data_IF_424134449417
#
_entry.id   IF_424134449417
#
_cell.length_a   1.000
_cell.length_b   1.000
_cell.length_c   1.000
_cell.angle_alpha   90.00
_cell.angle_beta   90.00
_cell.angle_gamma   90.00
#
_symmetry.space_group_name_H-M   'P 1'
#
loop_
_entity.id
_entity.type
_entity.pdbx_description
1 polymer ?
#
# COMPACT_ATOMS: atom_id res chain seq x y z
N UNK A 1 1.11 2.40 14.49
CA UNK A 1 0.69 3.28 13.06
C UNK A 1 -0.60 2.39 12.78
N UNK A 2 -1.71 2.96 11.82
CA UNK A 2 -2.66 2.65 11.79
C UNK A 2 -1.93 2.38 9.93
N UNK A 3 -3.54 1.02 9.71
CA UNK A 3 -3.18 0.56 8.33
C UNK A 3 -2.82 1.49 7.04
N UNK A 4 -3.81 2.60 7.15
CA UNK A 4 -4.06 3.84 6.04
C UNK A 4 -3.00 4.72 6.26
N UNK A 5 -2.33 5.13 7.20
CA UNK A 5 -1.00 5.52 7.11
C UNK A 5 0.27 5.01 6.65
N UNK A 6 0.19 4.09 7.10
CA UNK A 6 1.38 2.64 6.54
C UNK A 6 1.18 2.66 5.14
N UNK A 7 -0.32 2.21 4.57
CA UNK A 7 -0.26 1.96 3.18
C UNK A 7 0.12 3.36 2.24
N UNK A 8 -0.17 4.76 2.98
CA UNK A 8 -0.12 5.63 2.00
C UNK A 8 1.69 6.32 2.35
N UNK A 9 2.00 6.01 3.45
CA UNK A 9 3.66 6.06 3.08
C UNK A 9 4.22 5.09 2.16
N UNK A 10 4.19 3.82 2.32
CA UNK A 10 4.78 2.92 0.83
C UNK A 10 3.94 3.10 0.10
N UNK A 11 3.14 4.01 -0.64
CA UNK A 11 2.75 3.78 -1.86
C UNK A 11 3.69 5.58 -2.45
N UNK A 12 3.41 6.21 -1.10
CA UNK A 12 4.67 7.23 -1.69
C UNK A 12 6.49 7.15 -1.81
N UNK A 13 6.44 6.29 -0.98
CA UNK A 13 8.16 5.37 -1.05
C UNK A 13 8.16 4.85 -2.13
N UNK A 14 7.50 3.72 -2.54
CA UNK A 14 7.11 2.97 -4.00
C UNK A 14 7.24 3.68 -5.29
N UNK A 15 6.42 4.70 -4.96
CA UNK A 15 6.37 6.08 -6.19
C UNK A 15 7.92 6.73 -6.46
N UNK A 16 8.17 7.22 -5.50
CA UNK A 16 9.24 7.67 -5.31
C UNK A 16 10.61 6.89 -5.74
N UNK A 17 10.50 5.53 -5.26
CA UNK A 17 11.69 4.43 -5.79
C UNK A 17 11.99 4.30 -7.40
N UNK A 18 10.60 4.12 -8.16
CA UNK A 18 10.10 3.91 -9.05
C UNK A 18 10.56 5.11 -10.32
N UNK A 19 10.40 6.28 -9.20
CA UNK A 19 10.54 7.61 -10.42
C UNK A 19 9.05 7.68 -11.16
N UNK A 20 7.88 7.14 -10.24
CA UNK A 20 6.36 7.15 -10.85
C UNK A 20 5.55 7.85 -10.40
N UNK A 21 4.91 8.45 -10.79
CA UNK A 21 3.70 8.81 -10.19
C UNK A 21 2.30 8.10 -9.89
N UNK A 22 2.41 7.22 -10.68
CA UNK A 22 1.03 5.80 -10.93
C UNK A 22 2.34 4.71 -10.88
N UNK A 23 1.23 3.67 -10.78
CA UNK A 23 1.47 2.20 -10.38
C UNK A 23 0.15 1.66 -10.63
N UNK A 24 1.18 0.29 -10.84
CA UNK A 24 -0.38 -1.03 -11.27
C UNK A 24 -0.36 -1.35 -9.38
N UNK A 25 -1.58 -1.77 -9.24
CA UNK A 25 -1.57 -2.58 -8.13
C UNK A 25 -0.96 -3.79 -7.83
N UNK A 26 -0.40 -4.48 -9.09
CA UNK A 26 0.17 -5.86 -9.20
C UNK A 26 1.49 -5.48 -8.99
N UNK A 27 2.16 -4.75 -9.48
CA UNK A 27 3.57 -4.25 -9.04
C UNK A 27 4.08 -3.38 -7.81
N UNK A 28 2.57 -3.25 -7.17
CA UNK A 28 3.02 -2.38 -6.08
C UNK A 28 2.97 -4.14 -4.99
N UNK A 29 2.16 -4.08 -4.91
CA UNK A 29 1.70 -5.55 -3.67
C UNK A 29 2.94 -6.41 -4.14
N UNK A 30 3.65 -6.94 -5.11
CA UNK A 30 5.01 -7.78 -5.49
C UNK A 30 5.59 -6.91 -4.96
N UNK A 31 6.27 -5.65 -4.78
CA UNK A 31 7.65 -5.06 -4.51
C UNK A 31 6.93 -4.70 -2.81
N UNK A 32 6.18 -4.34 -2.11
CA UNK A 32 5.46 -4.39 -0.64
C UNK A 32 5.35 -5.74 0.22
N UNK A 33 4.62 -6.47 -0.84
CA UNK A 33 3.68 -7.55 0.47
C UNK A 33 4.61 -8.02 1.60
N UNK A 34 5.96 -8.60 1.33
CA UNK A 34 6.72 -9.03 2.27
C UNK A 34 6.64 -7.90 3.78
N UNK A 35 7.39 -6.90 3.16
CA UNK A 35 7.05 -5.94 4.03
C UNK A 35 5.99 -5.51 4.93
N UNK A 36 4.68 -5.51 4.67
CA UNK A 36 3.16 -5.51 4.82
C UNK A 36 3.04 -6.64 5.82
N UNK A 37 3.37 -8.14 5.30
CA UNK A 37 3.44 -9.28 6.21
C UNK A 37 4.33 -9.40 7.41
N UNK A 38 5.75 -8.43 7.50
CA UNK A 38 6.31 -8.19 8.48
C UNK A 38 5.99 -7.17 9.17
N UNK A 39 5.59 -5.94 8.83
CA UNK A 39 4.69 -4.97 9.81
C UNK A 39 3.85 -4.83 10.46
N UNK A 40 2.54 -6.00 10.07
CA UNK A 40 1.59 -6.76 10.25
C UNK A 40 1.36 -8.34 10.86
N UNK A 41 1.88 -8.87 10.81
CA UNK A 41 2.60 -10.47 11.26
C UNK A 41 1.16 -11.48 11.69
N UNK A 42 0.02 -10.57 12.17
CA UNK A 42 -1.14 -11.28 12.99
C UNK A 42 -2.20 -11.43 12.03
N UNK A 43 -1.77 -10.00 10.82
CA UNK A 43 -3.45 -10.40 9.85
C UNK A 43 -2.81 -11.25 8.41
N UNK A 44 -4.02 -12.44 8.48
CA UNK A 44 -3.61 -13.51 7.06
C UNK A 44 -4.15 -13.36 6.28
N UNK A 45 -4.64 -11.92 5.69
CA UNK A 45 -4.81 -11.71 4.65
C UNK A 45 -4.81 -9.99 4.07
N UNK A 46 -3.20 -10.12 4.14
CA UNK A 46 -2.55 -8.96 4.21
C UNK A 46 -2.68 -7.54 2.55
N UNK A 47 -3.08 -8.71 1.48
CA UNK A 47 -2.99 -7.99 0.15
C UNK A 47 -4.73 -7.75 0.18
N UNK A 48 -5.34 -8.13 0.62
CA UNK A 48 -7.11 -8.37 0.49
C UNK A 48 -7.17 -6.60 1.53
N UNK A 49 -6.23 -6.36 2.32
CA UNK A 49 -6.36 -5.46 3.45
C UNK A 49 -5.42 -4.12 2.32
N UNK A 50 -4.55 -4.31 2.42
CA UNK A 50 -4.16 -3.39 1.52
C UNK A 50 -4.46 -2.92 0.23
N UNK A 51 -5.61 -3.42 -0.57
CA UNK A 51 -6.29 -3.50 -1.11
C UNK A 51 -7.67 -2.50 -0.57
N UNK A 52 -8.06 -2.54 0.35
CA UNK A 52 -9.27 -1.82 0.82
C UNK A 52 -8.48 -0.56 1.56
N UNK A 53 -7.61 -0.87 2.08
CA UNK A 53 -6.76 0.87 2.40
C UNK A 53 -6.73 1.70 0.83
N UNK A 54 -6.52 1.31 0.35
CA UNK A 54 -6.00 1.85 -1.38
C UNK A 54 -7.51 2.57 -1.72
N UNK A 55 -8.15 1.46 -1.55
CA UNK A 55 -9.84 2.39 -1.95
C UNK A 55 -10.31 3.53 -0.89
N UNK A 56 -9.67 3.20 0.64
CA UNK A 56 -9.91 4.56 1.55
C UNK A 56 -9.21 5.72 1.34
N UNK A 57 -7.95 5.38 0.78
CA UNK A 57 -7.02 6.42 0.19
C UNK A 57 -7.40 7.09 -1.17
N UNK A 58 -8.48 6.33 -2.02
CA UNK A 58 -8.59 7.03 -2.94
C UNK A 58 -10.00 8.02 -2.57
N UNK A 59 -11.00 7.10 -1.78
CA UNK A 59 -11.98 7.78 -1.20
C UNK A 59 -11.92 9.06 -0.99
N UNK A 60 -10.85 9.33 0.05
CA UNK A 60 -10.24 10.43 0.36
C UNK A 60 -9.42 11.04 -0.08
N UNK A 61 -9.50 11.01 -1.48
CA UNK A 61 -8.89 12.03 -2.86
C UNK A 61 -6.89 11.76 -2.64
N UNK A 62 -6.37 10.69 -1.68
CA UNK A 62 -5.08 11.00 -0.95
C UNK A 62 -4.37 10.07 -2.50
N UNK A 63 -4.95 9.59 -3.33
CA UNK A 63 -4.54 8.60 -4.56
C UNK A 63 -5.38 8.85 -5.73
N UNK A 64 -5.31 8.50 -6.91
CA UNK A 64 -6.40 8.53 -8.06
C UNK A 64 -6.13 7.24 -8.90
#
# INVERSE_FOLDING_TARGET
MKWKDLVLSEVVDYCNHVGSRTFSLKDFLQAKLEFFIQAKPDNRHIEAKVRQQLQFLRNENKIT
#
